data_IF_457023275914
#
_entry.id   IF_457023275914
#
_cell.length_a   1.000
_cell.length_b   1.000
_cell.length_c   1.000
_cell.angle_alpha   90.00
_cell.angle_beta   90.00
_cell.angle_gamma   90.00
#
_symmetry.space_group_name_H-M   'P 1'
#
loop_
_entity.id
_entity.type
_entity.pdbx_description
1 polymer ?
#
# COMPACT_ATOMS: atom_id res chain seq x y z
N UNK A 1 -4.53 -12.72 -18.35
CA UNK A 1 -3.21 -12.00 -17.86
C UNK A 1 -2.45 -13.00 -17.44
N UNK A 2 -0.76 -13.31 -17.34
CA UNK A 2 -0.05 -13.77 -16.28
C UNK A 2 -0.63 -13.63 -15.11
N UNK A 3 -0.76 -14.53 -14.07
CA UNK A 3 -0.53 -14.39 -12.65
C UNK A 3 1.00 -13.77 -12.35
N UNK A 4 1.28 -13.34 -11.05
CA UNK A 4 2.21 -12.83 -10.52
C UNK A 4 3.33 -12.20 -10.35
N UNK A 5 2.61 -10.94 -10.19
CA UNK A 5 3.67 -9.49 -10.02
C UNK A 5 3.13 -9.19 -8.37
N UNK A 6 3.73 -9.79 -7.92
CA UNK A 6 3.15 -8.94 -6.17
C UNK A 6 3.15 -7.56 -6.47
N UNK A 7 2.09 -7.36 -5.84
CA UNK A 7 2.56 -4.93 -6.05
C UNK A 7 2.62 -5.02 -4.58
N UNK A 8 3.09 -5.61 -3.58
CA UNK A 8 3.88 -5.47 -2.54
C UNK A 8 5.11 -4.58 -2.61
N UNK A 9 6.25 -4.44 -3.30
CA UNK A 9 7.17 -3.90 -3.47
C UNK A 9 6.82 -2.70 -4.53
N UNK A 10 5.53 -2.51 -5.14
CA UNK A 10 5.23 -1.29 -5.43
C UNK A 10 5.22 -0.02 -5.00
N UNK A 11 5.59 -0.06 -4.16
CA UNK A 11 5.93 1.73 -3.31
C UNK A 11 6.82 2.03 -3.07
N UNK A 12 6.44 3.54 -2.84
CA UNK A 12 7.91 4.25 -2.48
C UNK A 12 8.68 3.89 -1.33
N UNK A 13 10.24 3.56 -1.16
CA UNK A 13 10.90 3.18 -0.34
C UNK A 13 10.75 4.12 1.17
N UNK A 14 9.93 5.41 1.14
CA UNK A 14 9.33 5.55 2.40
C UNK A 14 8.55 5.55 2.80
N UNK A 15 7.48 4.48 2.50
CA UNK A 15 6.58 3.89 3.29
C UNK A 15 6.66 3.38 4.00
N UNK A 16 7.80 2.07 3.58
CA UNK A 16 8.61 1.30 4.61
C UNK A 16 9.42 1.94 5.47
N UNK A 17 10.19 3.10 5.82
CA UNK A 17 11.27 3.57 6.76
C UNK A 17 10.11 4.20 7.44
N UNK A 18 8.76 4.99 7.30
CA UNK A 18 7.69 5.47 8.11
C UNK A 18 6.90 4.21 8.75
N UNK A 19 6.65 3.53 8.33
CA UNK A 19 6.04 2.15 8.74
C UNK A 19 6.86 1.58 9.81
N UNK A 20 8.40 1.49 9.53
CA UNK A 20 9.42 0.82 10.95
C UNK A 20 9.25 1.82 11.68
N UNK A 21 9.58 3.73 12.03
CA UNK A 21 9.54 4.39 12.08
C UNK A 21 7.82 4.16 13.18
N UNK A 22 6.70 3.93 13.12
CA UNK A 22 5.81 4.36 13.43
C UNK A 22 5.42 2.97 14.36
N UNK A 23 5.91 2.17 13.92
CA UNK A 23 6.12 0.69 15.26
C UNK A 23 6.97 1.17 16.02
N UNK A 24 8.40 1.52 15.94
CA UNK A 24 9.62 2.20 17.03
C UNK A 24 8.64 3.19 17.73
N UNK A 25 7.49 3.63 17.64
CA UNK A 25 7.05 5.10 18.65
C UNK A 25 5.89 4.25 19.04
N UNK A 26 5.46 3.24 18.76
CA UNK A 26 4.42 2.24 18.99
C UNK A 26 3.10 3.15 19.11
N UNK A 27 3.20 3.88 17.68
CA UNK A 27 2.07 4.62 16.99
C UNK A 27 1.18 3.84 15.44
N UNK A 28 2.09 2.96 15.00
CA UNK A 28 1.60 1.75 13.88
C UNK A 28 -0.10 1.42 13.75
N UNK A 29 -0.82 1.60 15.18
CA UNK A 29 -1.93 1.33 15.48
C UNK A 29 -2.97 2.45 15.54
N UNK A 30 -2.60 3.82 15.26
CA UNK A 30 -2.92 4.47 15.46
C UNK A 30 -4.10 4.84 14.14
N UNK A 31 -5.79 4.79 14.43
CA UNK A 31 -6.69 4.96 13.12
C UNK A 31 -6.29 6.19 12.65
N UNK A 32 -5.94 6.28 11.15
CA UNK A 32 -6.21 7.18 10.29
C UNK A 32 -6.85 6.99 9.10
N UNK A 33 -6.99 8.23 8.31
CA UNK A 33 -7.81 8.37 7.56
C UNK A 33 -7.41 9.10 6.28
N UNK A 34 -7.10 8.73 5.02
CA UNK A 34 -6.73 9.17 3.59
C UNK A 34 -7.85 9.43 2.88
N UNK A 35 -7.51 10.83 1.78
CA UNK A 35 -8.39 10.91 1.06
C UNK A 35 -7.59 11.36 -0.38
N UNK A 36 -8.30 10.77 -1.29
CA UNK A 36 -7.97 10.70 -2.71
C UNK A 36 -8.37 11.33 -3.86
N UNK A 37 -8.30 12.48 -4.31
CA UNK A 37 -9.06 13.34 -5.33
C UNK A 37 -7.91 13.92 -6.07
N UNK A 38 -8.47 14.66 -7.77
CA UNK A 38 -7.51 15.42 -8.26
C UNK A 38 -7.62 16.57 -8.00
N UNK A 39 -6.98 17.39 -7.97
CA UNK A 39 -6.94 18.76 -7.89
C UNK A 39 -6.82 19.66 -9.31
N UNK A 40 -6.58 19.28 -10.33
CA UNK A 40 -7.06 19.74 -11.28
C UNK A 40 -7.52 19.14 -12.42
N UNK A 41 -8.57 19.45 -13.50
CA UNK A 41 -8.54 18.82 -14.53
C UNK A 41 -8.20 19.53 -15.64
N UNK A 42 -7.94 19.26 -17.14
CA UNK A 42 -7.46 19.74 -18.06
C UNK A 42 -8.24 21.00 -18.39
N UNK A 43 -7.90 21.53 -19.13
CA UNK A 43 -8.73 22.96 -19.08
C UNK A 43 -10.10 22.92 -20.62
N UNK A 44 -9.74 21.87 -20.97
CA UNK A 44 -10.60 20.97 -22.45
C UNK A 44 -11.58 20.51 -21.06
N UNK A 45 -12.04 19.84 -20.38
CA UNK A 45 -12.18 18.61 -19.29
C UNK A 45 -12.99 19.32 -18.47
N UNK A 46 -14.17 19.24 -18.09
CA UNK A 46 -14.91 19.91 -16.64
C UNK A 46 -15.44 18.94 -15.82
N UNK A 47 -15.29 17.55 -16.02
CA UNK A 47 -15.01 16.34 -15.37
C UNK A 47 -14.18 15.29 -15.55
N UNK A 48 -14.02 14.37 -14.66
CA UNK A 48 -13.46 12.86 -14.61
C UNK A 48 -14.17 12.26 -14.57
N UNK A 49 -14.06 10.80 -14.96
CA UNK A 49 -14.47 9.73 -14.91
C UNK A 49 -13.75 8.91 -13.82
N UNK A 50 -14.13 8.07 -12.44
CA UNK A 50 -12.91 7.48 -11.78
C UNK A 50 -13.30 5.71 -12.59
N UNK A 51 -12.00 4.87 -12.91
CA UNK A 51 -11.92 3.89 -13.54
C UNK A 51 -10.78 3.09 -12.52
N UNK A 52 -10.49 1.88 -12.67
CA UNK A 52 -9.74 0.90 -11.82
C UNK A 52 -10.13 0.76 -11.09
N UNK A 53 -11.02 1.21 -10.13
CA UNK A 53 -11.92 0.59 -8.71
C UNK A 53 -11.41 -0.95 -8.73
N UNK A 54 -12.09 -1.24 -9.74
CA UNK A 54 -11.89 -3.07 -9.64
C UNK A 54 -10.40 -3.55 -9.57
N UNK A 55 -9.35 -3.33 -9.67
CA UNK A 55 -8.39 -3.81 -10.43
C UNK A 55 -7.52 -3.28 -8.57
N UNK A 56 -7.53 -2.20 -8.52
CA UNK A 56 -7.03 -1.96 -6.84
C UNK A 56 -7.42 -2.60 -5.34
N UNK A 57 -9.27 -2.96 -5.86
CA UNK A 57 -9.55 -3.74 -4.96
C UNK A 57 -9.25 -5.56 -5.16
N UNK A 58 -8.97 -6.23 -6.48
CA UNK A 58 -8.93 -7.51 -6.24
C UNK A 58 -7.19 -7.85 -5.87
N UNK A 59 -6.40 -6.20 -6.51
CA UNK A 59 -4.62 -6.44 -5.87
C UNK A 59 -4.35 -5.96 -4.50
N UNK A 60 -5.49 -5.39 -3.57
CA UNK A 60 -5.35 -5.37 -2.33
C UNK A 60 -5.87 -6.73 -1.43
N UNK A 61 -7.04 -7.09 -1.78
CA UNK A 61 -6.94 -8.49 -1.44
C UNK A 61 -5.82 -9.80 -1.68
N UNK A 62 -4.60 -9.69 -2.61
CA UNK A 62 -3.44 -10.58 -2.66
C UNK A 62 -2.52 -9.82 -2.24
N UNK A 63 -2.90 -8.75 -1.65
CA UNK A 63 -1.44 -7.67 -1.32
C UNK A 63 -0.80 -8.49 0.26
N UNK A 64 0.54 -9.26 -0.25
CA UNK A 64 1.10 -9.55 0.45
C UNK A 64 2.54 -9.74 0.65
N UNK A 65 3.55 -9.76 1.21
CA UNK A 65 4.84 -9.90 1.00
C UNK A 65 5.15 -11.47 1.06
N UNK A 66 6.13 -11.70 0.10
CA UNK A 66 6.16 -13.01 -0.33
C UNK A 66 7.69 -13.40 1.16
N UNK A 67 8.52 -14.69 1.08
CA UNK A 67 9.54 -14.86 1.75
C UNK A 67 10.96 -13.71 0.83
N UNK A 68 10.71 -13.78 -0.50
CA UNK A 68 11.85 -13.24 -1.46
C UNK A 68 12.07 -11.42 -1.12
N UNK A 69 10.95 -11.30 -0.77
CA UNK A 69 10.67 -9.99 -0.69
C UNK A 69 10.91 -9.51 0.80
N UNK A 70 10.75 -9.81 1.92
CA UNK A 70 11.06 -9.86 3.15
C UNK A 70 12.43 -10.39 3.35
N UNK A 71 13.13 -11.40 2.62
CA UNK A 71 14.49 -11.38 2.71
C UNK A 71 15.69 -10.11 1.83
N UNK A 72 14.93 -9.81 0.74
CA UNK A 72 15.40 -8.62 -0.22
C UNK A 72 15.28 -7.35 0.83
N UNK A 73 14.16 -6.88 1.71
CA UNK A 73 14.38 -5.78 2.73
C UNK A 73 15.53 -6.14 4.17
N UNK A 74 15.35 -7.15 4.44
CA UNK A 74 16.31 -7.62 5.42
C UNK A 74 17.74 -7.48 4.91
N UNK A 75 18.08 -7.88 3.65
CA UNK A 75 19.63 -8.02 3.21
C UNK A 75 19.65 -7.10 2.92
N UNK A 76 18.99 -5.71 2.43
CA UNK A 76 19.71 -4.30 1.87
C UNK A 76 19.60 -3.29 3.24
N UNK A 77 18.81 -3.86 4.34
CA UNK A 77 18.56 -3.20 5.82
C UNK A 77 17.65 -1.86 5.52
N UNK A 78 17.01 -2.48 4.80
CA UNK A 78 16.13 -0.93 4.71
C UNK A 78 15.03 -0.94 5.55
N UNK A 79 14.55 -1.94 6.50
CA UNK A 79 14.19 -1.43 7.78
C UNK A 79 14.32 -2.36 9.07
N UNK A 80 13.66 -2.76 10.07
CA UNK A 80 14.24 -3.28 11.19
C UNK A 80 13.15 -4.90 10.90
N UNK A 81 13.95 -6.02 11.67
CA UNK A 81 13.30 -6.75 11.88
C UNK A 81 11.90 -6.82 12.62
N UNK A 82 11.63 -6.15 13.60
CA UNK A 82 10.41 -5.87 13.65
C UNK A 82 9.41 -5.48 12.94
N UNK A 83 9.91 -4.55 11.52
CA UNK A 83 8.91 -3.94 10.62
C UNK A 83 8.92 -5.53 9.67
N UNK A 84 9.94 -6.38 9.33
CA UNK A 84 9.89 -7.32 8.68
C UNK A 84 8.96 -8.69 9.05
N UNK A 85 8.77 -8.47 10.62
CA UNK A 85 7.42 -9.70 11.16
C UNK A 85 6.48 -8.60 10.70
N UNK A 86 6.18 -7.78 11.50
CA UNK A 86 4.98 -7.04 11.08
C UNK A 86 4.49 -7.51 9.18
N UNK A 87 5.58 -7.24 8.44
CA UNK A 87 4.73 -7.21 6.91
C UNK A 87 4.56 -8.65 6.56
N UNK A 88 4.81 -10.02 7.77
CA UNK A 88 5.03 -11.05 7.11
C UNK A 88 3.73 -11.18 6.93
N UNK A 89 3.10 -10.83 8.03
CA UNK A 89 1.29 -10.93 8.38
C UNK A 89 0.35 -10.02 8.13
N UNK A 90 1.29 -8.83 7.56
CA UNK A 90 0.39 -7.96 7.41
C UNK A 90 -1.08 -8.18 6.41
N UNK A 91 -2.34 -7.92 6.70
CA UNK A 91 -3.71 -7.89 5.95
C UNK A 91 -3.93 -6.85 5.92
N UNK A 92 -4.73 -6.06 5.00
CA UNK A 92 -5.70 -4.92 4.79
C UNK A 92 -6.69 -5.36 5.89
N UNK A 93 -7.20 -4.50 6.91
CA UNK A 93 -8.41 -4.56 7.69
C UNK A 93 -8.97 -3.26 7.59
N UNK A 94 -9.01 -2.40 6.91
CA UNK A 94 -9.73 -0.74 6.93
C UNK A 94 -10.93 -1.00 5.76
N UNK A 95 -11.64 0.12 6.13
CA UNK A 95 -12.61 0.73 5.16
C UNK A 95 -12.18 1.32 3.95
N UNK A 96 -12.70 0.92 2.60
CA UNK A 96 -12.71 1.92 1.52
C UNK A 96 -14.11 2.43 1.16
N UNK A 97 -14.29 3.41 0.73
CA UNK A 97 -15.18 4.12 0.30
C UNK A 97 -14.98 4.93 -1.04
N UNK A 98 -15.98 4.74 -1.93
CA UNK A 98 -15.39 5.05 -3.26
C UNK A 98 -16.77 5.31 -4.24
N UNK A 99 -16.50 6.20 -5.09
CA UNK A 99 -17.85 5.87 -6.65
C UNK A 99 -17.75 4.69 -6.91
N UNK A 100 -19.02 4.02 -7.75
CA UNK A 100 -18.97 3.40 -7.63
C UNK A 100 -18.33 3.35 -9.36
N UNK A 101 -17.82 2.10 -10.29
CA UNK A 101 -17.33 1.89 -11.11
C UNK A 101 -18.56 1.81 -12.36
#
# INVERSE_FOLDING_TARGET
>A
MPASTSTALLTDMYELTMLDAALKAGTAERKSVFELFGRRLPATRRFGVVAGTGRILEALERFTFSTHQIDYLHKNKIVSDVALDYLKDFRFSGDIFGYAE
#
